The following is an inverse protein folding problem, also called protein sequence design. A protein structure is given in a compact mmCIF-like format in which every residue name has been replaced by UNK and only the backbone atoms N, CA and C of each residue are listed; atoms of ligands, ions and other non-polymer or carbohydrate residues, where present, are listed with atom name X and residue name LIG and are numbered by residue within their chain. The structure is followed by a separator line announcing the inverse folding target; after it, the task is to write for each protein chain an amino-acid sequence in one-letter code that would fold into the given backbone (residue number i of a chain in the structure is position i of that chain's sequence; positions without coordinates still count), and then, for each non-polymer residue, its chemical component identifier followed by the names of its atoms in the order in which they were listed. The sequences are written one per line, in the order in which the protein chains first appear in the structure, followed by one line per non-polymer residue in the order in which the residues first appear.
data_IF_549987183709
#
_entry.id   IF_549987183709
#
_cell.length_a   1.000
_cell.length_b   1.000
_cell.length_c   1.000
_cell.angle_alpha   90.00
_cell.angle_beta   90.00
_cell.angle_gamma   90.00
#
_symmetry.space_group_name_H-M   'P 1'
#
loop_
_entity.id
_entity.type
_entity.pdbx_description
1 polymer ?
#
# COMPACT_ATOMS: atom_id res chain seq x y z
N UNK A 1 -13.08 4.68 3.15
CA UNK A 1 -12.96 4.25 4.20
C UNK A 1 -12.01 3.12 3.89
N UNK A 2 -10.98 2.41 4.34
CA UNK A 2 -10.08 1.52 4.08
C UNK A 2 -11.26 0.04 4.27
N UNK A 3 -10.62 -1.34 4.12
CA UNK A 3 -10.91 -2.45 4.62
C UNK A 3 -9.78 -2.92 4.88
N UNK A 4 -10.21 -4.54 5.41
CA UNK A 4 -9.17 -5.11 5.60
C UNK A 4 -9.04 -6.16 4.53
N UNK A 5 -9.51 -6.01 3.44
CA UNK A 5 -9.11 -6.48 1.81
C UNK A 5 -7.83 -5.82 1.40
N UNK A 6 -7.59 -4.29 1.78
CA UNK A 6 -6.93 -3.24 1.04
C UNK A 6 -5.83 -3.95 2.15
N UNK A 7 -5.63 -3.91 3.71
CA UNK A 7 -4.46 -4.56 4.18
C UNK A 7 -3.95 -5.81 3.95
N UNK A 8 -4.75 -6.56 3.17
CA UNK A 8 -4.35 -8.07 3.02
C UNK A 8 -3.73 -7.99 1.86
N UNK A 9 -4.14 -7.05 0.95
CA UNK A 9 -3.40 -6.87 -0.84
C UNK A 9 -2.27 -6.02 -0.23
N UNK A 10 -2.03 -5.10 0.92
CA UNK A 10 -0.63 -4.62 1.35
C UNK A 10 0.13 -5.41 1.69
N UNK A 11 -0.50 -6.62 2.89
CA UNK A 11 0.18 -7.57 3.15
C UNK A 11 1.14 -8.36 2.08
N UNK A 12 0.61 -9.29 1.15
CA UNK A 12 0.62 -9.41 0.40
C UNK A 12 1.78 -8.64 -0.67
N UNK A 13 1.48 -7.52 -1.49
CA UNK A 13 2.55 -6.54 -1.70
C UNK A 13 3.74 -6.16 -0.70
N UNK A 14 3.98 -5.95 0.34
CA UNK A 14 5.37 -6.29 1.20
C UNK A 14 5.87 -7.51 0.90
N UNK A 15 5.04 -9.07 1.90
CA UNK A 15 5.69 -9.97 1.11
C UNK A 15 6.47 -10.65 -0.06
N UNK A 16 5.95 -10.19 -1.13
CA UNK A 16 5.83 -10.21 -2.08
C UNK A 16 7.83 -9.76 -2.68
N UNK A 17 7.65 -7.94 -2.11
CA UNK A 17 8.97 -7.06 -2.51
C UNK A 17 9.87 -7.90 -1.48
N UNK A 18 9.63 -8.51 -0.57
CA UNK A 18 10.82 -8.81 0.79
C UNK A 18 11.20 -10.30 0.21
N UNK A 19 10.28 -11.65 -0.32
CA UNK A 19 10.82 -12.36 -1.16
C UNK A 19 11.57 -12.12 -2.30
N UNK A 20 11.15 -11.03 -3.07
CA UNK A 20 12.10 -10.52 -4.26
C UNK A 20 13.79 -10.03 -3.65
N UNK A 21 13.59 -9.49 -2.63
CA UNK A 21 15.26 -8.71 -1.91
C UNK A 21 15.70 -10.07 -1.30
N UNK A 22 15.06 -11.03 -0.95
CA UNK A 22 16.06 -12.08 -0.28
C UNK A 22 16.52 -13.04 -1.48
N UNK A 23 16.10 -13.27 -2.60
CA UNK A 23 16.73 -13.55 -3.59
C UNK A 23 17.64 -12.49 -3.75
N UNK A 24 17.67 -11.11 -4.19
CA UNK A 24 18.66 -10.42 -4.84
C UNK A 24 19.77 -10.48 -3.88
N UNK A 25 19.34 -10.07 -2.55
CA UNK A 25 20.04 -10.30 -1.60
C UNK A 25 21.13 -11.71 -1.13
N UNK A 26 20.72 -13.14 -2.16
CA UNK A 26 21.44 -14.06 -1.92
C UNK A 26 22.52 -14.03 -3.26
N UNK A 27 21.80 -13.48 -4.28
CA UNK A 27 22.92 -13.08 -5.38
C UNK A 27 24.03 -12.08 -4.91
N UNK A 28 23.68 -11.14 -4.00
CA UNK A 28 24.94 -10.29 -3.69
C UNK A 28 26.01 -11.14 -2.98
N UNK A 29 25.56 -11.79 -2.04
CA UNK A 29 26.46 -12.53 -1.41
C UNK A 29 27.25 -14.15 -2.66
N UNK A 30 26.77 -14.51 -3.13
CA UNK A 30 27.60 -14.81 -4.45
C UNK A 30 28.60 -14.22 -5.38
N UNK A 31 27.60 -12.89 -5.46
CA UNK A 31 29.13 -11.69 -6.12
C UNK A 31 29.93 -11.33 -5.31
N UNK A 32 29.48 -11.38 -3.69
CA UNK A 32 30.93 -11.24 -2.48
C UNK A 32 31.66 -12.31 -2.77
N UNK A 33 31.05 -13.58 -2.88
CA UNK A 33 32.08 -14.79 -2.75
C UNK A 33 33.21 -14.33 -4.12
N UNK A 34 32.40 -13.99 -5.02
CA UNK A 34 33.00 -14.09 -6.85
C UNK A 34 34.15 -12.99 -6.76
N UNK A 35 33.84 -11.88 -5.79
CA UNK A 35 34.95 -10.68 -5.72
C UNK A 35 36.29 -11.10 -4.96
N UNK A 36 36.01 -11.67 -3.91
CA UNK A 36 36.68 -12.62 -2.74
C UNK A 36 38.05 -13.48 -3.27
N UNK A 37 37.69 -14.04 -4.45
CA UNK A 37 38.43 -14.91 -5.11
C UNK A 37 38.91 -14.04 -6.72
N UNK A 38 38.45 -12.98 -6.76
CA UNK A 38 38.60 -11.61 -8.09
C UNK A 38 40.55 -11.68 -8.03
N UNK A 39 41.53 -12.11 -9.08
CA UNK A 39 42.78 -11.51 -9.44
C UNK A 39 42.14 -10.40 -8.23
N UNK A 40 43.81 -9.97 -7.56
CA UNK A 40 43.82 -8.53 -7.36
C UNK A 40 44.83 -7.85 -8.21
N UNK A 41 44.24 -7.08 -8.94
CA UNK A 41 45.20 -6.36 -10.15
C UNK A 41 45.72 -5.30 -9.61
N UNK A 42 46.00 -4.74 -8.26
CA UNK A 42 47.50 -4.32 -7.59
C UNK A 42 48.22 -5.20 -7.32
N UNK A 43 48.49 -6.49 -7.11
CA UNK A 43 50.06 -7.55 -6.34
C UNK A 43 50.21 -7.62 -8.36
N UNK A 44 51.92 -7.50 -7.50
CA UNK A 44 53.03 -7.20 -8.39
C UNK A 44 53.26 -9.25 -8.54
N UNK A 45 52.30 -9.79 -7.83
CA UNK A 45 52.83 -11.56 -7.76
C UNK A 45 51.96 -11.92 -8.85
N UNK A 46 52.33 -12.65 -9.73
CA UNK A 46 51.27 -13.94 -10.77
C UNK A 46 50.35 -14.63 -9.63
N UNK A 47 49.26 -14.32 -9.70
CA UNK A 47 47.98 -15.11 -9.15
C UNK A 47 47.97 -16.24 -10.32
N UNK A 48 47.36 -17.87 -9.04
CA UNK A 48 47.21 -18.79 -9.87
C UNK A 48 45.76 -18.50 -10.29
N UNK A 49 45.24 -18.26 -11.36
CA UNK A 49 43.74 -17.88 -11.52
C UNK A 49 42.78 -19.18 -11.89
N UNK A 50 43.47 -20.51 -12.18
CA UNK A 50 42.87 -21.64 -11.57
C UNK A 50 42.70 -22.03 -10.34
N UNK A 51 43.47 -22.01 -9.59
CA UNK A 51 43.35 -21.72 -8.10
C UNK A 51 41.94 -21.22 -7.44
N UNK A 52 41.87 -20.43 -7.60
CA UNK A 52 41.37 -19.09 -7.54
C UNK A 52 39.91 -19.30 -8.22
N UNK A 53 39.73 -20.01 -9.27
CA UNK A 53 38.29 -19.93 -9.76
C UNK A 53 38.10 -21.04 -8.94
N UNK A 54 38.75 -22.35 -8.87
CA UNK A 54 38.33 -23.34 -8.12
C UNK A 54 37.79 -22.79 -6.37
N UNK A 55 38.40 -22.52 -5.76
CA UNK A 55 38.17 -21.53 -4.39
C UNK A 55 36.67 -21.14 -4.28
N UNK A 56 36.84 -20.51 -5.44
CA UNK A 56 35.34 -19.84 -6.00
C UNK A 56 34.14 -20.31 -6.04
N UNK A 57 34.32 -21.41 -6.55
CA UNK A 57 33.22 -22.68 -7.03
C UNK A 57 32.81 -23.42 -6.18
N UNK A 58 33.88 -23.84 -4.83
CA UNK A 58 33.74 -24.60 -3.80
C UNK A 58 32.81 -23.74 -2.60
N UNK A 59 33.40 -22.35 -2.77
CA UNK A 59 32.73 -21.88 -1.70
C UNK A 59 31.34 -20.93 -2.34
N UNK A 60 30.94 -20.73 -3.62
CA UNK A 60 29.39 -20.59 -3.51
C UNK A 60 29.26 -21.58 -3.84
N UNK A 61 29.00 -23.87 -3.55
CA UNK A 61 28.95 -24.65 -3.10
C UNK A 61 28.48 -25.08 -1.94
N UNK A 62 29.18 -24.17 -0.99
CA UNK A 62 29.22 -24.22 0.41
C UNK A 62 28.02 -23.49 0.51
N UNK A 63 28.28 -22.09 0.26
CA UNK A 63 26.90 -21.19 0.30
C UNK A 63 25.90 -21.58 0.06
N UNK A 64 25.94 -22.40 -0.82
CA UNK A 64 24.09 -22.79 -1.29
C UNK A 64 24.05 -24.13 -0.89
N UNK A 65 24.36 -24.46 -0.33
CA UNK A 65 24.19 -25.56 0.74
C UNK A 65 23.98 -25.34 1.85
N UNK A 66 24.68 -24.33 2.54
CA UNK A 66 24.47 -23.25 3.44
C UNK A 66 22.93 -22.86 3.71
N UNK A 67 22.47 -22.19 2.23
CA UNK A 67 21.19 -21.90 2.54
C UNK A 67 20.27 -22.87 2.49
N UNK A 68 20.64 -23.96 1.87
CA UNK A 68 19.59 -25.02 1.58
C UNK A 68 19.45 -25.36 3.02
N UNK A 69 20.18 -25.83 3.87
CA UNK A 69 19.81 -26.64 4.70
C UNK A 69 20.43 -25.69 6.07
N UNK A 70 20.66 -25.17 6.06
CA UNK A 70 21.19 -23.84 7.13
C UNK A 70 22.78 -23.98 7.52
N UNK A 71 23.38 -25.71 7.46
CA UNK A 71 25.01 -25.63 7.52
C UNK A 71 25.17 -26.24 6.32
N UNK A 72 26.71 -26.28 6.33
CA UNK A 72 27.46 -26.68 5.20
C UNK A 72 28.57 -27.88 6.25
N UNK A 73 28.66 -28.80 5.64
CA UNK A 73 29.87 -30.32 6.11
C UNK A 73 31.37 -29.34 6.06
N UNK A 74 32.18 -29.69 7.05
CA UNK A 74 33.25 -28.98 7.28
C UNK A 74 34.41 -29.56 6.81
N UNK A 75 34.37 -30.52 5.60
CA UNK A 75 35.27 -31.41 5.48
C UNK A 75 36.24 -30.24 4.60
N UNK A 76 35.97 -29.28 4.00
CA UNK A 76 36.66 -28.06 3.45
C UNK A 76 37.71 -27.72 4.49
N UNK A 77 39.01 -27.55 4.40
CA UNK A 77 40.25 -27.17 4.96
C UNK A 77 40.81 -25.96 4.64
N UNK A 78 40.49 -25.61 3.25
CA UNK A 78 40.85 -24.07 2.95
C UNK A 78 40.14 -23.38 4.15
N UNK A 79 41.08 -22.29 4.80
CA UNK A 79 40.53 -21.32 5.58
C UNK A 79 40.17 -20.25 4.84
N UNK A 80 40.60 -19.91 3.44
CA UNK A 80 40.39 -18.99 2.88
C UNK A 80 38.45 -19.01 2.22
N UNK A 81 38.39 -20.22 1.73
CA UNK A 81 37.01 -20.35 1.63
C UNK A 81 36.27 -20.26 2.17
N UNK A 82 36.15 -20.79 3.37
CA UNK A 82 35.52 -20.90 5.06
C UNK A 82 35.02 -19.77 5.46
N UNK A 83 36.39 -18.49 5.31
CA UNK A 83 36.25 -17.17 5.95
C UNK A 83 35.18 -16.47 4.98
N UNK A 84 35.47 -16.55 3.30
CA UNK A 84 34.66 -16.19 2.10
C UNK A 84 33.20 -16.32 2.75
N UNK A 85 32.84 -18.20 2.76
CA UNK A 85 31.55 -18.61 3.28
C UNK A 85 30.88 -17.70 4.69
N UNK A 86 31.11 -17.53 5.34
CA UNK A 86 31.28 -17.18 6.52
C UNK A 86 30.67 -15.77 6.44
N UNK A 87 30.98 -14.95 5.65
CA UNK A 87 31.30 -13.44 5.85
C UNK A 87 30.24 -13.09 4.64
N UNK A 88 29.88 -13.90 3.60
CA UNK A 88 28.73 -13.97 2.79
C UNK A 88 27.37 -14.33 3.38
N UNK A 89 27.60 -15.62 4.77
CA UNK A 89 26.49 -16.17 5.34
C UNK A 89 26.14 -14.95 6.23
N UNK A 90 27.25 -14.14 6.90
CA UNK A 90 26.97 -13.15 7.58
C UNK A 90 26.17 -11.74 6.55
N UNK A 91 26.78 -11.44 6.11
CA UNK A 91 25.85 -10.44 5.11
C UNK A 91 24.78 -10.45 4.56
N UNK A 92 24.14 -11.75 4.31
CA UNK A 92 23.12 -12.09 3.60
C UNK A 92 21.91 -12.27 4.90
N UNK A 93 22.49 -12.70 5.59
CA UNK A 93 21.46 -12.60 7.28
C UNK A 93 21.20 -11.33 7.52
N UNK A 94 22.38 -10.11 7.59
CA UNK A 94 21.98 -8.92 8.21
C UNK A 94 21.25 -8.38 7.01
N UNK A 95 21.53 -8.48 5.60
CA UNK A 95 20.35 -7.76 4.64
C UNK A 95 18.80 -8.39 4.90
N UNK A 96 18.81 -9.48 5.09
CA UNK A 96 17.35 -9.97 5.21
C UNK A 96 16.72 -9.46 5.91
N UNK A 97 17.40 -9.76 7.42
CA UNK A 97 17.03 -9.01 8.66
C UNK A 97 16.26 -7.73 8.61
N UNK A 98 16.94 -6.74 8.18
CA UNK A 98 17.05 -5.60 7.89
C UNK A 98 15.66 -5.04 6.91
N UNK A 99 15.73 -5.85 5.94
CA UNK A 99 14.53 -6.29 4.78
C UNK A 99 13.43 -6.25 5.34
N UNK A 100 13.00 -7.34 5.97
CA UNK A 100 12.34 -8.09 6.62
C UNK A 100 11.45 -6.91 7.78
N UNK A 101 12.12 -5.70 8.23
CA UNK A 101 11.31 -4.94 9.14
C UNK A 101 11.08 -3.96 8.32
N UNK A 102 11.79 -3.29 7.06
CA UNK A 102 12.05 -2.33 6.19
C UNK A 102 10.54 -2.68 5.15
N UNK A 103 10.37 -3.51 5.24
CA UNK A 103 9.10 -3.69 4.18
C UNK A 103 7.68 -3.54 4.93
N UNK A 104 7.26 -4.24 6.19
CA UNK A 104 6.57 -3.90 7.14
C UNK A 104 6.23 -2.80 7.13
N UNK A 105 7.54 -1.93 7.94
CA UNK A 105 7.34 -0.35 8.15
C UNK A 105 7.21 0.39 7.21
N UNK A 106 7.95 0.09 5.78
CA UNK A 106 7.52 1.00 4.58
C UNK A 106 5.83 0.93 3.99
N UNK A 107 5.27 -0.46 4.34
CA UNK A 107 4.08 -0.90 3.85
C UNK A 107 3.01 0.10 4.70
N UNK A 108 3.27 0.26 6.02
CA UNK A 108 2.54 0.96 6.98
C UNK A 108 2.27 2.25 6.47
N UNK A 109 3.56 3.21 7.00
CA UNK A 109 3.96 3.92 6.47
C UNK A 109 3.33 4.62 4.83
N UNK A 110 3.19 3.53 3.89
CA UNK A 110 2.56 3.56 2.87
C UNK A 110 0.51 4.11 2.89
N UNK A 111 -0.15 3.26 4.00
CA UNK A 111 -0.95 3.00 4.18
C UNK A 111 -1.34 4.25 5.10
N UNK A 112 -0.78 4.54 6.02
CA UNK A 112 -1.07 5.74 6.48
C UNK A 112 -0.75 7.31 5.44
N UNK A 113 0.27 7.19 4.34
CA UNK A 113 -0.34 8.24 3.54
C UNK A 113 -1.54 8.21 2.82
N UNK A 114 -2.40 7.31 2.60
CA UNK A 114 -3.91 7.17 2.01
C UNK A 114 -4.70 8.64 3.01
N UNK A 115 -4.08 8.43 4.27
CA UNK A 115 -5.12 9.72 5.27
C UNK A 115 -4.30 11.24 4.38
N UNK A 116 -3.17 11.01 4.33
CA UNK A 116 -2.69 12.46 3.49
C UNK A 116 -2.93 13.04 2.33
N UNK A 117 -3.17 11.92 1.49
CA UNK A 117 -3.80 12.10 0.05
C UNK A 117 -5.20 12.71 0.38
N UNK A 118 -5.82 12.01 1.44
CA UNK A 118 -7.39 12.64 1.64
C UNK A 118 -7.14 13.73 2.19
N UNK A 119 -6.41 14.61 3.10
CA UNK A 119 -6.01 15.51 3.40
C UNK A 119 -5.86 16.84 2.76
N UNK A 120 -4.87 16.54 1.70
CA UNK A 120 -4.25 17.11 0.56
C UNK A 120 -5.67 17.41 -0.10
N UNK A 121 -6.40 16.15 -1.08
CA UNK A 121 -7.37 16.57 -1.57
C UNK A 121 -8.68 17.37 -0.96
N UNK A 122 -9.10 17.33 0.40
CA UNK A 122 -9.81 18.44 1.05
C UNK A 122 -9.13 19.51 0.52
N UNK A 123 -7.63 19.88 1.25
CA UNK A 123 -6.94 21.10 1.09
C UNK A 123 -7.21 21.39 -0.31
N UNK A 124 -7.38 21.10 -1.13
CA UNK A 124 -7.83 21.96 -2.32
C UNK A 124 -8.50 22.75 -2.68
N UNK A 125 -10.13 22.33 -1.74
CA UNK A 125 -10.98 23.05 -1.39
C UNK A 125 -10.56 24.84 -1.05
N UNK A 126 -9.90 24.80 -0.26
CA UNK A 126 -8.74 25.52 0.87
C UNK A 126 -8.31 26.70 -0.14
N UNK A 127 -7.13 25.88 -1.38
CA UNK A 127 -6.75 26.49 -2.61
C UNK A 127 -7.40 27.14 -2.96
N UNK A 128 -8.98 26.81 -3.69
CA UNK A 128 -9.76 27.24 -4.29
C UNK A 128 -10.20 28.86 -3.85
N UNK A 129 -10.55 28.15 -2.45
CA UNK A 129 -11.28 29.27 -1.50
C UNK A 129 -10.28 30.39 -1.70
N UNK A 130 -8.83 30.46 -0.90
CA UNK A 130 -7.77 32.03 -1.84
C UNK A 130 -7.88 32.23 -2.69
N UNK A 131 -7.79 31.46 -4.07
CA UNK A 131 -7.77 31.62 -5.37
C UNK A 131 -8.71 32.67 -5.42
N UNK A 132 -9.97 32.44 -4.94
CA UNK A 132 -11.04 33.44 -4.97
C UNK A 132 -10.90 34.81 -4.19
N UNK A 133 -10.01 34.53 -3.40
CA UNK A 133 -10.14 35.62 -2.33
C UNK A 133 -9.41 36.34 -3.04
N UNK A 134 -8.21 35.89 -3.87
CA UNK A 134 -6.79 36.93 -4.25
C UNK A 134 -7.18 37.20 -5.65
N UNK A 135 -8.64 36.89 -6.55
CA UNK A 135 -9.00 37.56 -7.17
C UNK A 135 -9.85 38.59 -7.14
N UNK A 136 -10.35 38.64 -5.51
CA UNK A 136 -11.34 39.50 -5.22
C UNK A 136 -11.30 40.74 -5.08
N UNK A 137 -9.73 40.73 -4.10
CA UNK A 137 -8.78 41.83 -3.73
C UNK A 137 -8.04 42.20 -4.86
N UNK A 138 -7.88 41.53 -6.08
CA UNK A 138 -7.36 42.43 -7.28
C UNK A 138 -8.24 42.88 -8.40
N UNK A 139 -9.71 42.53 -8.03
CA UNK A 139 -10.91 43.43 -8.77
C UNK A 139 -10.67 44.37 -8.13
N UNK A 140 -10.66 44.62 -6.63
CA UNK A 140 -11.03 45.59 -6.10
C UNK A 140 -9.52 47.21 -6.34
N UNK A 141 -8.55 46.35 -6.61
CA UNK A 141 -7.83 47.63 -6.79
C UNK A 141 -7.47 47.95 -8.81
N UNK A 142 -8.21 47.49 -9.13
CA UNK A 142 -7.95 47.20 -10.96
C UNK A 142 -8.78 48.33 -11.31
N UNK A 143 -8.55 49.03 -12.36
CA UNK A 143 -8.95 50.39 -12.90
C UNK A 143 -9.65 49.73 -14.28
N UNK A 144 -9.82 48.59 -14.23
CA UNK A 144 -10.43 48.34 -15.88
C UNK A 144 -11.19 47.23 -15.76
N UNK A 145 -12.32 46.82 -16.47
CA UNK A 145 -13.71 46.19 -16.09
C UNK A 145 -12.58 44.54 -16.18
N UNK A 146 -13.55 43.53 -15.42
CA UNK A 146 -12.86 42.23 -14.95
C UNK A 146 -13.84 41.58 -16.09
N UNK A 147 -12.39 40.49 -16.32
CA UNK A 147 -12.99 39.53 -17.91
C UNK A 147 -13.23 38.20 -16.88
N UNK A 148 -14.03 37.62 -17.22
CA UNK A 148 -14.31 35.99 -16.98
C UNK A 148 -15.87 36.17 -15.79
N UNK A 149 -15.77 34.97 -15.44
CA UNK A 149 -16.91 34.87 -14.29
C UNK A 149 -16.76 35.33 -13.23
N UNK A 150 -18.22 36.02 -12.49
CA UNK A 150 -17.62 36.78 -11.10
C UNK A 150 -17.82 35.14 -9.92
N UNK A 151 -17.04 34.49 -9.33
CA UNK A 151 -16.81 34.09 -8.76
C UNK A 151 -16.84 33.88 -7.25
N UNK A 152 -17.19 35.53 -6.87
CA UNK A 152 -17.25 35.79 -5.62
C UNK A 152 -18.02 34.97 -4.53
N UNK A 153 -19.34 34.53 -5.11
CA UNK A 153 -20.43 33.82 -4.08
C UNK A 153 -19.86 32.44 -3.88
N UNK A 154 -18.85 31.81 -4.37
CA UNK A 154 -18.16 30.32 -3.53
C UNK A 154 -17.56 30.99 -2.63
N UNK A 155 -17.04 31.74 -2.05
CA UNK A 155 -16.61 32.55 -1.02
C UNK A 155 -17.59 31.60 0.34
N UNK A 156 -19.12 32.23 0.17
CA UNK A 156 -20.26 32.04 0.46
C UNK A 156 -20.78 30.87 0.49
N UNK A 157 -20.28 29.53 0.17
CA UNK A 157 -21.06 28.08 0.27
C UNK A 157 -21.07 27.66 1.41
N UNK A 158 -22.00 27.33 2.03
CA UNK A 158 -21.89 26.90 3.24
C UNK A 158 -21.27 25.33 3.54
N UNK A 159 -21.10 24.82 2.77
CA UNK A 159 -20.61 23.29 2.83
C UNK A 159 -18.88 23.52 2.97
N UNK A 160 -18.06 24.53 1.98
CA UNK A 160 -17.23 24.60 2.20
C UNK A 160 -16.50 25.69 3.37
N UNK A 161 -17.61 26.85 3.67
CA UNK A 161 -17.15 26.96 4.65
C UNK A 161 -17.00 26.13 5.88
N UNK A 162 -18.26 25.34 5.78
CA UNK A 162 -17.98 24.36 7.21
C UNK A 162 -16.87 23.79 7.48
N UNK A 163 -15.97 23.33 5.94
CA UNK A 163 -15.26 22.47 6.23
C UNK A 163 -13.85 23.51 6.40
N UNK A 164 -13.48 24.52 5.50
CA UNK A 164 -12.60 25.17 6.33
C UNK A 164 -12.84 26.01 7.85
N UNK A 165 -13.79 26.20 8.29
CA UNK A 165 -13.49 26.97 9.48
C UNK A 165 -13.51 25.39 10.47
N UNK A 166 -13.44 24.35 10.25
CA UNK A 166 -13.49 23.35 11.00
C UNK A 166 -12.44 22.97 11.80
N UNK A 167 -12.53 22.95 13.04
CA UNK A 167 -11.29 22.96 14.55
C UNK A 167 -10.37 21.23 14.17
N UNK A 168 -11.20 20.51 13.42
CA UNK A 168 -10.51 19.16 13.55
C UNK A 168 -9.53 18.88 12.39
N UNK A 169 -10.64 19.56 10.78
CA UNK A 169 -9.93 19.85 9.96
C UNK A 169 -8.32 20.40 9.73
N UNK A 170 -8.93 21.61 10.43
CA UNK A 170 -7.38 22.72 10.68
C UNK A 170 -6.47 22.01 11.58
N UNK A 171 -6.84 21.11 12.75
CA UNK A 171 -5.98 20.43 13.38
C UNK A 171 -5.05 19.29 12.55
N UNK A 172 -6.19 18.75 11.89
CA UNK A 172 -5.46 17.80 10.82
C UNK A 172 -4.42 18.07 10.13
N UNK A 173 -4.78 19.21 9.54
CA UNK A 173 -3.49 19.84 8.41
C UNK A 173 -2.56 20.27 8.63
N UNK A 174 -2.52 21.17 9.97
CA UNK A 174 -1.40 21.33 10.24
C UNK A 174 -0.39 20.20 11.80
N UNK A 175 -1.29 19.47 11.92
CA UNK A 175 -0.40 18.07 12.53
C UNK A 175 0.84 17.45 11.94
N UNK A 176 -0.57 17.28 10.33
CA UNK A 176 0.35 16.15 9.30
C UNK A 176 1.15 17.00 8.77
N UNK A 177 1.39 18.39 8.36
CA UNK A 177 1.94 19.23 8.08
C UNK A 177 1.82 19.21 6.17
N UNK A 178 0.28 19.30 5.86
CA UNK A 178 -0.43 18.86 4.43
C UNK A 178 -0.18 20.12 3.79
N UNK A 179 0.52 20.47 2.57
CA UNK A 179 0.76 21.05 2.35
C UNK A 179 0.87 21.06 0.39
N UNK A 180 0.46 21.52 -0.40
CA UNK A 180 0.81 21.31 -1.86
C UNK A 180 2.77 21.89 -2.32
N UNK A 181 2.68 22.67 -1.61
CA UNK A 181 4.16 23.32 -2.05
C UNK A 181 4.26 23.56 -3.29
N UNK A 182 5.46 23.27 -4.24
CA UNK A 182 5.39 23.37 -5.73
C UNK A 182 4.06 23.14 -6.30
N UNK A 183 3.17 22.21 -6.29
CA UNK A 183 2.41 21.83 -6.89
C UNK A 183 1.11 22.72 -7.01
N UNK A 184 1.27 23.74 -5.79
CA UNK A 184 0.01 24.85 -6.15
C UNK A 184 -0.10 25.16 -7.68
N UNK A 185 0.71 25.22 -8.67
CA UNK A 185 0.68 25.73 -9.78
C UNK A 185 -0.26 25.01 -10.37
N UNK A 186 -0.64 23.48 -10.72
CA UNK A 186 -1.40 22.76 -11.26
C UNK A 186 -2.66 23.24 -10.39
N UNK A 187 -2.96 23.19 -9.21
CA UNK A 187 -4.28 23.28 -8.63
C UNK A 187 -4.60 24.73 -9.63
N UNK A 188 -3.81 25.73 -9.44
CA UNK A 188 -4.21 27.38 -9.82
C UNK A 188 -4.53 27.07 -11.87
N UNK A 189 -3.98 25.91 -12.35
CA UNK A 189 -4.36 25.68 -13.64
C UNK A 189 -5.87 25.11 -14.06
N UNK A 190 -5.96 24.15 -12.84
CA UNK A 190 -7.25 23.65 -12.73
C UNK A 190 -8.59 24.57 -12.50
N UNK A 191 -8.31 25.58 -11.46
CA UNK A 191 -9.14 26.28 -11.33
C UNK A 191 -9.51 27.59 -12.44
N UNK A 192 -8.17 28.09 -12.98
CA UNK A 192 -8.43 28.58 -14.18
C UNK A 192 -9.11 28.81 -15.75
N UNK A 193 -8.49 27.18 -15.75
CA UNK A 193 -8.38 26.33 -17.22
C UNK A 193 -10.02 25.33 -17.25
N UNK A 194 -10.13 24.64 -15.64
CA UNK A 194 -10.82 23.96 -16.01
C UNK A 194 -12.36 24.74 -15.25
N UNK A 195 -12.21 24.87 -13.72
CA UNK A 195 -13.94 24.98 -12.91
C UNK A 195 -13.94 26.47 -13.24
N UNK A 196 -13.53 27.35 -13.79
CA UNK A 196 -13.95 28.36 -14.23
C UNK A 196 -14.73 28.59 -15.39
N UNK A 197 -14.75 27.47 -16.45
CA UNK A 197 -15.38 27.18 -17.62
C UNK A 197 -16.33 26.07 -17.61
N UNK A 198 -16.44 25.31 -16.10
CA UNK A 198 -17.44 24.68 -15.80
C UNK A 198 -18.67 24.51 -15.84
N UNK A 199 -19.71 24.25 -16.64
CA UNK A 199 -21.39 24.69 -16.54
C UNK A 199 -22.08 24.40 -15.42
N UNK A 200 -21.41 23.39 -14.57
CA UNK A 200 -21.95 23.31 -13.26
C UNK A 200 -21.82 24.62 -12.24
N UNK A 201 -20.38 24.35 -12.23
CA UNK A 201 -20.17 25.23 -11.47
C UNK A 201 -20.77 27.10 -11.75
N UNK A 202 -20.65 27.30 -12.89
CA UNK A 202 -21.29 28.23 -13.40
C UNK A 202 -22.88 28.58 -13.27
N UNK A 203 -23.69 27.77 -13.44
CA UNK A 203 -24.81 27.64 -12.82
C UNK A 203 -25.26 27.60 -11.36
N UNK A 204 -24.04 26.91 -10.99
CA UNK A 204 -23.88 27.25 -9.06
C UNK A 204 -23.84 28.99 -8.78
N UNK A 205 -22.76 29.53 -9.65
CA UNK A 205 -22.70 30.99 -9.54
C UNK A 205 -23.63 31.88 -9.49
N UNK A 206 -24.49 31.62 -10.37
CA UNK A 206 -26.04 32.26 -10.52
C UNK A 206 -27.20 32.45 -10.33
N UNK A 207 -27.35 31.04 -9.10
CA UNK A 207 -28.40 31.00 -7.79
C UNK A 207 -28.43 32.51 -7.17
N UNK A 208 -28.90 32.98 -6.90
CA UNK A 208 -29.53 34.23 -5.96
C UNK A 208 -29.21 34.13 -4.61
N UNK A 209 -29.89 33.12 -4.25
CA UNK A 209 -29.94 32.37 -2.42
C UNK A 209 -29.37 30.92 -2.94
N UNK A 210 -28.52 30.16 -3.16
CA UNK A 210 -28.34 28.94 -3.04
C UNK A 210 -29.24 28.35 -1.97
N UNK A 211 -29.83 27.33 -1.73
CA UNK A 211 -29.84 26.11 -0.67
C UNK A 211 -28.73 25.37 0.10
N UNK A 212 -28.19 24.77 0.60
CA UNK A 212 -27.73 23.95 1.40
C UNK A 212 -27.68 22.66 0.44
N UNK A 213 -28.43 22.14 -0.18
CA UNK A 213 -28.35 20.66 -0.81
C UNK A 213 -27.47 21.44 -2.34
N UNK A 214 -28.15 22.37 -2.70
CA UNK A 214 -27.18 23.51 -4.09
C UNK A 214 -25.72 23.27 -3.70
N UNK A 215 -25.67 24.27 -2.49
CA UNK A 215 -23.75 23.86 -1.85
C UNK A 215 -23.39 22.85 -1.80
N UNK A 216 -23.75 22.23 -1.18
CA UNK A 216 -23.20 20.15 -1.74
C UNK A 216 -23.06 19.59 -2.50
N UNK A 217 -23.96 20.10 -3.51
CA UNK A 217 -24.22 19.52 -4.81
C UNK A 217 -22.65 19.92 -5.75
N UNK A 218 -22.53 21.29 -5.49
CA UNK A 218 -21.52 21.85 -6.18
C UNK A 218 -19.83 21.68 -6.31
N UNK A 219 -19.95 21.34 -4.57
CA UNK A 219 -18.86 20.97 -4.07
C UNK A 219 -18.39 19.01 -4.47
N UNK A 220 -20.03 18.49 -4.26
CA UNK A 220 -19.44 17.13 -4.65
C UNK A 220 -18.97 16.82 -6.05
N UNK A 221 -19.96 18.03 -6.84
CA UNK A 221 -19.36 18.36 -8.53
C UNK A 221 -17.89 18.47 -8.44
N UNK A 222 -17.20 19.50 -7.78
CA UNK A 222 -16.05 19.83 -7.78
C UNK A 222 -15.07 18.64 -7.96
N UNK A 223 -15.51 17.83 -6.47
CA UNK A 223 -14.58 16.99 -6.30
C UNK A 223 -14.72 15.81 -6.98
N UNK A 224 -15.70 15.23 -7.50
CA UNK A 224 -16.03 14.32 -8.41
C UNK A 224 -16.26 13.68 -9.54
N UNK A 225 -16.17 15.23 -10.25
CA UNK A 225 -16.45 15.49 -11.63
C UNK A 225 -14.92 16.32 -12.24
N UNK A 226 -14.34 16.66 -11.11
CA UNK A 226 -12.91 18.12 -11.76
C UNK A 226 -11.99 17.03 -11.05
N UNK A 227 -11.94 17.67 -9.56
CA UNK A 227 -10.72 16.56 -8.84
C UNK A 227 -10.11 15.29 -9.64
N UNK A 228 -11.13 14.29 -9.19
CA UNK A 228 -10.87 12.96 -9.53
C UNK A 228 -10.93 12.88 -11.11
N UNK A 229 -11.01 13.40 -12.16
CA UNK A 229 -10.88 12.86 -13.17
C UNK A 229 -9.89 13.90 -14.01
N UNK A 230 -9.80 15.16 -13.89
CA UNK A 230 -8.76 15.86 -13.83
C UNK A 230 -7.20 15.24 -14.65
N UNK A 231 -6.89 14.90 -15.83
CA UNK A 231 -6.02 14.60 -15.92
C UNK A 231 -4.27 14.67 -15.63
N UNK A 232 -4.25 15.77 -15.48
CA UNK A 232 -3.00 16.24 -15.25
C UNK A 232 -2.82 15.94 -13.20
N UNK A 233 -3.66 16.44 -12.92
CA UNK A 233 -3.90 16.04 -11.41
C UNK A 233 -3.54 14.62 -10.82
N UNK A 234 -4.46 13.93 -11.79
CA UNK A 234 -4.12 12.48 -11.61
C UNK A 234 -3.02 12.11 -11.90
N UNK A 235 -1.95 12.54 -13.01
CA UNK A 235 -1.00 12.11 -12.79
C UNK A 235 0.10 12.57 -11.48
N UNK A 236 -0.04 13.61 -11.19
CA UNK A 236 0.56 14.32 -10.33
C UNK A 236 0.30 13.39 -8.49
N UNK A 237 -1.42 12.99 -8.89
CA UNK A 237 -1.24 12.28 -7.38
C UNK A 237 -0.80 10.77 -7.92
N UNK A 238 -0.60 10.51 -9.17
CA UNK A 238 0.25 8.74 -9.45
C UNK A 238 1.93 9.26 -8.99
N UNK A 239 2.40 10.46 -9.28
CA UNK A 239 3.80 10.73 -9.16
C UNK A 239 4.01 10.27 -7.53
N UNK A 240 2.82 11.29 -6.43
CA UNK A 240 3.07 10.99 -5.11
C UNK A 240 2.98 9.96 -4.42
N UNK A 241 1.96 9.00 -5.07
CA UNK A 241 1.34 7.89 -4.58
C UNK A 241 1.63 7.30 -6.04
N UNK A 242 3.16 6.00 -5.51
CA UNK A 242 2.69 4.84 -6.53
C UNK A 242 1.88 3.80 -6.60
N UNK A 243 0.73 3.64 -5.99
CA UNK A 243 -0.49 2.79 -5.54
C UNK A 243 -1.68 3.87 -5.77
N UNK A 244 -1.61 4.85 -6.32
CA UNK A 244 -2.56 5.71 -6.60
C UNK A 244 -4.18 4.99 -7.09
N UNK A 245 -3.62 4.25 -7.98
CA UNK A 245 -4.85 3.40 -8.69
C UNK A 245 -5.55 2.28 -7.41
N UNK A 246 -5.16 2.30 -7.15
CA UNK A 246 -6.16 1.06 -5.76
C UNK A 246 -6.28 2.27 -4.59
N UNK A 247 -5.53 3.26 -4.20
CA UNK A 247 -6.13 4.40 -3.41
C UNK A 247 -6.47 5.19 -3.55
N UNK A 248 -6.99 5.69 -4.57
CA UNK A 248 -7.80 6.64 -5.28
C UNK A 248 -9.27 6.41 -4.91
N UNK A 249 -9.61 5.06 -5.09
CA UNK A 249 -10.75 4.53 -4.79
C UNK A 249 -11.30 4.86 -3.03
N UNK A 250 -10.47 5.01 -2.12
CA UNK A 250 -10.18 4.85 -0.78
C UNK A 250 -10.72 6.84 -0.42
N UNK A 251 -9.56 7.44 -1.35
CA UNK A 251 -9.93 8.81 -1.15
C UNK A 251 -11.24 9.12 -1.72
N UNK A 252 -11.31 8.98 -2.39
CA UNK A 252 -13.12 9.59 -3.20
C UNK A 252 -13.78 9.42 -1.92
N UNK A 253 -13.77 8.00 -1.60
CA UNK A 253 -14.87 7.03 -0.61
C UNK A 253 -14.92 8.26 0.45
N UNK A 254 -13.85 8.42 1.15
CA UNK A 254 -13.52 9.33 2.40
C UNK A 254 -13.57 10.67 1.94
N UNK A 255 -13.37 11.37 0.88
CA UNK A 255 -13.76 13.16 0.62
C UNK A 255 -15.05 12.99 0.22
N UNK A 256 -16.02 11.79 -0.21
CA UNK A 256 -17.31 11.89 -0.51
C UNK A 256 -17.97 11.92 0.43
N UNK A 257 -17.97 10.84 1.45
CA UNK A 257 -18.30 11.39 2.92
C UNK A 257 -18.39 12.27 3.75
N UNK A 258 -16.76 12.50 3.84
CA UNK A 258 -16.48 14.06 4.71
C UNK A 258 -17.90 15.06 3.75
N UNK A 259 -17.52 15.26 2.72
CA UNK A 259 -18.38 16.31 2.04
C UNK A 259 -20.16 16.46 2.17
N UNK A 260 -20.31 15.40 1.89
CA UNK A 260 -21.71 15.00 2.97
C UNK A 260 -22.30 15.25 4.02
N UNK A 261 -21.21 14.78 4.88
CA UNK A 261 -21.49 14.87 6.40
C UNK A 261 -21.49 16.47 6.93
N UNK A 262 -20.23 17.41 6.01
CA UNK A 262 -20.59 18.79 6.04
C UNK A 262 -21.65 19.21 5.18
N UNK A 263 -22.64 18.42 4.64
CA UNK A 263 -23.83 19.14 4.22
C UNK A 263 -24.80 19.13 4.60
N UNK A 264 -24.88 17.98 6.06
CA UNK A 264 -25.88 17.62 6.63
C UNK A 264 -25.94 18.73 8.28
N UNK A 265 -27.41 18.92 8.36
CA UNK A 265 -27.66 19.98 9.25
C UNK A 265 -27.62 18.74 10.48
N UNK A 266 -26.46 19.05 11.29
CA UNK A 266 -26.34 18.58 12.75
C UNK A 266 -26.20 19.35 13.67
N UNK A 267 -26.72 18.63 14.98
CA UNK A 267 -26.40 19.41 16.18
C UNK A 267 -25.03 19.29 16.67
N UNK A 268 -24.48 18.69 16.63
CA UNK A 268 -22.61 17.99 16.84
C UNK A 268 -22.11 18.68 15.72
N UNK A 269 -20.96 19.39 16.06
CA UNK A 269 -20.05 19.61 14.88
C UNK A 269 -19.15 18.51 14.42
N UNK A 270 -19.23 18.15 12.96
CA UNK A 270 -18.57 17.22 12.27
C UNK A 270 -17.09 16.96 12.72
N UNK A 271 -16.84 15.96 12.91
CA UNK A 271 -15.35 15.78 13.14
C UNK A 271 -14.73 15.04 11.63
N UNK A 272 -13.57 14.75 11.03
CA UNK A 272 -12.94 14.59 9.59
C UNK A 272 -12.99 12.37 10.25
N UNK A 273 -13.10 12.03 9.16
CA UNK A 273 -13.33 10.58 9.24
C UNK A 273 -12.40 10.20 9.27
N UNK A 274 -11.76 8.94 10.50
CA UNK A 274 -10.67 8.49 9.96
C UNK A 274 -9.97 7.58 9.01
N UNK A 275 -8.92 7.04 8.75
CA UNK A 275 -9.06 5.76 7.62
C UNK A 275 -9.86 4.77 7.77
N UNK A 276 -9.39 4.11 9.03
CA UNK A 276 -10.64 2.82 8.65
C UNK A 276 -11.37 2.88 10.25
N UNK A 277 -12.51 2.37 10.56
CA UNK A 277 -13.36 2.18 11.64
C UNK A 277 -13.12 2.20 13.33
N UNK A 278 -11.35 1.26 12.68
CA UNK A 278 -10.65 0.85 14.45
C UNK A 278 -9.71 0.58 13.86
N UNK A 279 -8.55 2.03 13.36
CA UNK A 279 -6.75 1.99 12.60
C UNK A 279 -6.50 1.86 14.12
N UNK A 280 -6.63 0.92 14.93
CA UNK A 280 -5.49 0.68 15.65
C UNK A 280 -5.41 -0.98 15.60
N UNK A 281 -7.00 -1.71 15.42
CA UNK A 281 -6.99 -2.97 15.35
C UNK A 281 -6.77 -3.65 13.92
N UNK A 282 -7.30 -2.68 13.11
CA UNK A 282 -6.72 -2.87 11.44
C UNK A 282 -4.87 -2.87 11.09
N UNK A 283 -4.40 -2.08 12.05
CA UNK A 283 -2.75 -1.96 12.08
C UNK A 283 -2.22 -3.07 12.92
N UNK A 284 -2.93 -3.43 13.99
CA UNK A 284 -2.18 -4.90 14.70
C UNK A 284 -2.60 -5.95 13.67
N UNK A 285 -3.98 -6.09 13.26
CA UNK A 285 -4.48 -6.91 12.09
C UNK A 285 -3.37 -7.15 10.95
N UNK A 286 -2.47 -5.82 10.58
CA UNK A 286 -1.71 -5.96 9.27
C UNK A 286 -0.14 -6.43 10.00
N UNK A 287 -0.22 -5.94 10.87
CA UNK A 287 1.34 -6.56 11.66
C UNK A 287 1.88 -7.96 11.89
N UNK A 288 0.76 -8.47 12.51
CA UNK A 288 0.49 -9.74 12.84
C UNK A 288 0.54 -10.67 11.65
N UNK A 289 -0.11 -10.50 10.93
CA UNK A 289 -0.45 -11.22 9.20
C UNK A 289 0.72 -11.61 8.55
N UNK A 290 1.24 -10.36 8.36
CA UNK A 290 2.82 -9.88 7.65
C UNK A 290 3.26 -10.63 8.47
N UNK A 291 4.35 -10.63 9.86
CA UNK A 291 5.23 -11.10 10.56
C UNK A 291 4.83 -12.74 10.72
N UNK A 292 3.61 -12.74 11.09
CA UNK A 292 3.21 -14.76 11.53
C UNK A 292 3.20 -15.01 10.30
N UNK A 293 3.16 -14.54 8.50
CA UNK A 293 2.88 -15.71 7.84
C UNK A 293 4.70 -15.54 6.70
N UNK A 294 5.35 -14.51 7.03
CA UNK A 294 7.13 -15.30 7.11
C UNK A 294 7.53 -15.65 8.21
N UNK A 295 7.06 -15.60 9.68
CA UNK A 295 7.85 -16.76 10.37
C UNK A 295 7.03 -18.18 10.39
N UNK A 296 6.05 -18.38 9.94
CA UNK A 296 5.86 -19.87 9.42
C UNK A 296 5.87 -20.05 7.84
N UNK A 297 6.22 -19.47 7.32
CA UNK A 297 7.25 -19.30 6.06
C UNK A 297 7.08 -21.01 5.16
N UNK A 298 7.92 -21.45 5.74
CA UNK A 298 8.12 -23.20 5.81
C UNK A 298 7.13 -23.94 5.92
N UNK A 299 6.67 -23.69 7.11
CA UNK A 299 5.61 -24.58 7.66
C UNK A 299 4.55 -24.15 6.62
N UNK A 300 3.90 -23.26 6.30
CA UNK A 300 2.79 -23.21 4.90
C UNK A 300 3.11 -23.69 3.92
N UNK A 301 4.64 -23.66 3.20
CA UNK A 301 4.75 -24.15 1.98
C UNK A 301 4.93 -25.54 2.22
N UNK A 302 5.07 -26.26 2.99
CA UNK A 302 4.79 -27.64 3.15
C UNK A 302 3.51 -28.03 3.03
N UNK A 303 2.70 -27.39 3.93
CA UNK A 303 1.32 -27.44 3.31
C UNK A 303 0.40 -27.43 2.31
N UNK A 304 1.05 -26.29 1.93
CA UNK A 304 0.86 -25.78 0.29
C UNK A 304 1.35 -27.06 -0.74
N UNK A 305 2.77 -27.47 -0.45
CA UNK A 305 3.16 -28.65 -1.41
C UNK A 305 2.25 -29.85 -0.99
N UNK A 306 2.18 -30.46 0.00
CA UNK A 306 0.98 -31.59 0.49
C UNK A 306 -0.06 -31.62 -0.35
N UNK A 307 -0.98 -30.41 -0.43
CA UNK A 307 -2.12 -30.14 -1.10
C UNK A 307 -1.69 -30.17 -2.51
N UNK A 308 -1.28 -29.89 -3.32
CA UNK A 308 -0.96 -29.94 -4.80
C UNK A 308 -0.56 -30.84 -5.58
N UNK A 309 -0.42 -31.94 -5.25
CA UNK A 309 -0.26 -32.91 -5.65
C UNK A 309 -0.56 -33.19 -6.84
N UNK A 310 -2.00 -32.87 -7.33
CA UNK A 310 -2.19 -32.93 -8.84
C UNK A 310 -1.87 -31.88 -9.75
N UNK A 311 -1.45 -30.77 -9.38
CA UNK A 311 -0.93 -29.54 -10.13
C UNK A 311 0.32 -29.49 -10.09
N UNK A 312 1.28 -28.71 -10.86
CA UNK A 312 2.54 -28.67 -11.66
C UNK A 312 3.17 -27.75 -10.44
N UNK A 313 3.54 -28.09 -9.81
CA UNK A 313 4.33 -27.28 -8.18
C UNK A 313 5.26 -26.38 -8.16
N UNK A 314 6.10 -27.07 -9.78
CA UNK A 314 7.36 -25.96 -10.42
C UNK A 314 6.44 -24.66 -11.05
N UNK A 315 5.16 -24.51 -11.45
CA UNK A 315 4.52 -23.34 -12.09
C UNK A 315 3.61 -22.72 -11.58
N UNK A 316 3.56 -23.19 -10.27
CA UNK A 316 2.42 -22.10 -9.35
C UNK A 316 3.75 -20.77 -9.05
N UNK A 317 2.66 -19.76 -9.54
CA UNK A 317 3.02 -18.18 -9.67
C UNK A 317 3.60 -17.98 -8.14
N UNK A 318 4.73 -17.17 -7.73
CA UNK A 318 5.20 -16.54 -6.86
C UNK A 318 4.04 -15.72 -5.69
N UNK A 319 3.20 -15.06 -6.84
CA UNK A 319 2.37 -14.37 -6.20
C UNK A 319 0.78 -15.29 -5.80
N UNK A 320 0.48 -16.29 -6.05
CA UNK A 320 -0.31 -17.72 -5.86
C UNK A 320 0.22 -18.14 -4.76
N UNK A 321 1.32 -18.96 -4.58
CA UNK A 321 2.08 -19.36 -3.18
C UNK A 321 1.75 -17.84 -1.88
N UNK A 322 2.20 -17.15 -2.25
CA UNK A 322 2.00 -16.08 -1.21
C UNK A 322 0.89 -15.70 -0.89
N UNK A 323 -0.32 -15.73 -1.81
CA UNK A 323 -1.80 -15.70 -1.50
C UNK A 323 -1.80 -16.66 -0.50
N UNK A 324 -1.89 -17.58 -0.84
CA UNK A 324 -2.06 -19.04 -0.09
C UNK A 324 -1.47 -18.88 1.28
N UNK A 325 -0.70 -18.72 1.20
CA UNK A 325 0.66 -19.06 2.53
C UNK A 325 -0.40 -17.51 4.03
N UNK A 326 -0.37 -16.09 3.09
CA UNK A 326 -1.46 -15.23 3.92
C UNK A 326 -3.01 -15.95 4.38
N UNK A 327 -3.69 -16.60 3.34
CA UNK A 327 -4.90 -17.41 3.81
C UNK A 327 -4.79 -18.56 4.70
N UNK A 328 -4.02 -18.89 4.77
CA UNK A 328 -3.39 -20.28 5.42
C UNK A 328 -3.16 -19.49 7.16
N UNK A 329 -2.46 -18.83 7.23
CA UNK A 329 -2.12 -17.86 8.47
C UNK A 329 -3.04 -17.12 9.11
N UNK A 330 -4.25 -16.49 7.68
CA UNK A 330 -5.18 -15.35 8.56
C UNK A 330 -5.98 -16.85 9.04
N UNK A 331 -6.35 -17.83 8.50
CA UNK A 331 -6.97 -18.94 9.04
C UNK A 331 -6.49 -19.33 10.47
N UNK A 332 -5.06 -19.95 10.95
CA UNK A 332 -4.65 -20.26 11.75
C UNK A 332 -4.70 -19.76 13.64
N UNK A 333 -4.50 -18.28 13.11
CA UNK A 333 -4.10 -16.88 14.09
C UNK A 333 -5.49 -15.91 13.92
N UNK A 334 -6.07 -15.28 13.01
CA UNK A 334 -7.17 -14.83 13.52
C UNK A 334 -8.79 -15.42 13.42
N UNK A 335 -8.79 -15.70 15.17
CA UNK A 335 -10.00 -16.80 15.39
C UNK A 335 -11.55 -16.23 14.97
N UNK A 336 -11.49 -15.05 15.04
CA UNK A 336 -12.48 -13.97 14.98
C UNK A 336 -13.44 -14.01 13.25
N UNK A 337 -12.19 -14.44 12.38
CA UNK A 337 -12.84 -14.36 10.97
C UNK A 337 -13.35 -15.81 10.50
N UNK A 338 -14.52 -15.81 10.07
CA UNK A 338 -15.00 -17.02 9.48
C UNK A 338 -13.79 -17.57 8.33
N UNK A 339 -13.87 -18.67 8.41
CA UNK A 339 -12.63 -19.60 7.20
C UNK A 339 -13.45 -19.32 5.59
N UNK A 340 -14.95 -19.13 5.86
CA UNK A 340 -15.42 -18.80 4.63
C UNK A 340 -14.81 -17.10 3.54
N UNK A 341 -15.50 -16.59 4.61
CA UNK A 341 -14.62 -14.96 4.82
C UNK A 341 -13.16 -15.31 4.04
N UNK A 342 -12.44 -15.80 4.89
CA UNK A 342 -11.04 -15.34 4.41
C UNK A 342 -10.71 -15.96 2.69
N UNK A 343 -11.46 -17.28 2.55
CA UNK A 343 -11.09 -17.92 1.39
C UNK A 343 -11.67 -16.95 0.78
N UNK A 344 -12.75 -16.43 0.79
CA UNK A 344 -13.65 -15.34 -0.33
C UNK A 344 -12.83 -14.15 -0.72
N UNK A 345 -11.96 -13.33 0.63
CA UNK A 345 -11.26 -12.47 0.39
C UNK A 345 -9.75 -12.70 -0.26
N UNK A 346 -9.12 -13.83 -0.30
CA UNK A 346 -8.07 -14.25 -0.94
C UNK A 346 -8.33 -14.47 -2.34
N UNK A 347 -9.28 -14.94 -2.51
CA UNK A 347 -10.00 -15.61 -4.11
C UNK A 347 -9.98 -14.40 -4.50
N UNK A 348 -10.38 -12.89 -4.30
CA UNK A 348 -10.83 -11.88 -4.75
C UNK A 348 -9.32 -10.92 -5.26
N UNK A 349 -8.50 -11.35 -4.33
CA UNK A 349 -7.14 -10.59 -4.16
C UNK A 349 -5.88 -11.58 -5.08
N UNK A 350 -6.31 -13.09 -5.92
CA UNK A 350 -6.13 -13.53 -6.99
C UNK A 350 -6.54 -13.19 -8.15
N UNK A 351 -7.83 -12.82 -8.24
CA UNK A 351 -8.42 -11.88 -9.38
C UNK A 351 -7.62 -10.85 -9.78
N UNK A 352 -7.18 -10.23 -8.65
CA UNK A 352 -6.70 -8.48 -9.42
C UNK A 352 -4.93 -8.62 -9.66
N UNK A 353 -4.39 -9.54 -9.08
CA UNK A 353 -3.04 -9.92 -8.62
C UNK A 353 -2.14 -10.37 -9.47
N UNK A 354 -2.68 -11.73 -9.77
CA UNK A 354 -2.95 -13.16 -10.51
C UNK A 354 -3.02 -13.52 -12.19
N UNK A 355 -2.86 -14.40 -12.46
CA UNK A 355 -3.24 -14.93 -13.60
C UNK A 355 -4.35 -15.27 -13.41
N UNK A 356 -5.17 -15.66 -14.97
CA UNK A 356 -6.66 -15.88 -14.98
C UNK A 356 -7.15 -17.24 -14.54
N UNK A 357 -5.97 -18.01 -14.54
CA UNK A 357 -6.01 -19.74 -13.62
C UNK A 357 -6.19 -19.37 -12.63
N UNK A 358 -5.22 -18.38 -11.88
CA UNK A 358 -5.39 -18.45 -10.32
C UNK A 358 -6.46 -18.37 -8.94
N UNK A 359 -7.69 -17.69 -9.67
CA UNK A 359 -9.09 -18.03 -9.00
C UNK A 359 -8.99 -19.36 -8.95
N UNK A 360 -9.39 -20.46 -9.77
CA UNK A 360 -9.60 -21.68 -9.60
C UNK A 360 -8.54 -22.51 -8.81
N UNK A 361 -7.21 -21.81 -9.08
CA UNK A 361 -6.17 -22.65 -8.43
C UNK A 361 -6.45 -22.47 -6.75
N UNK A 362 -6.07 -20.86 -6.39
CA UNK A 362 -6.27 -20.52 -5.10
C UNK A 362 -7.68 -21.22 -4.48
N UNK A 363 -8.90 -20.98 -5.12
CA UNK A 363 -9.80 -21.81 -4.47
C UNK A 363 -10.01 -23.02 -3.78
N UNK A 364 -9.66 -23.99 -5.21
CA UNK A 364 -9.74 -25.66 -4.95
C UNK A 364 -8.48 -26.02 -3.85
N UNK A 365 -7.21 -24.89 -3.81
CA UNK A 365 -6.43 -25.29 -3.31
C UNK A 365 -6.54 -25.06 -1.60
N UNK A 366 -7.41 -23.33 -1.41
CA UNK A 366 -7.99 -23.44 -0.25
C UNK A 366 -9.12 -24.22 0.52
N UNK A 367 -10.24 -24.46 -0.20
CA UNK A 367 -11.42 -25.37 -0.04
C UNK A 367 -10.56 -26.73 0.73
N UNK A 368 -9.68 -27.15 -0.01
CA UNK A 368 -9.00 -28.39 0.10
C UNK A 368 -8.23 -28.16 1.48
N UNK A 369 -7.85 -27.80 2.23
CA UNK A 369 -7.21 -27.27 2.96
C UNK A 369 -8.05 -26.80 4.15
N UNK A 370 -8.50 -26.03 4.20
CA UNK A 370 -9.43 -25.58 5.13
C UNK A 370 -10.29 -26.97 5.75
N UNK A 371 -10.65 -27.68 4.80
CA UNK A 371 -11.64 -28.88 5.45
C UNK A 371 -10.55 -29.39 5.98
N UNK A 372 -9.19 -29.96 5.21
CA UNK A 372 -8.43 -30.88 6.19
C UNK A 372 -7.92 -30.20 7.84
N UNK A 373 -7.79 -29.18 7.88
CA UNK A 373 -7.45 -28.18 9.05
C UNK A 373 -8.91 -27.80 10.04
N UNK A 374 -9.42 -27.83 9.61
CA UNK A 374 -11.08 -27.92 10.27
C UNK A 374 -10.99 -29.21 11.06
N UNK A 375 -11.14 -30.23 10.48
CA UNK A 375 -11.11 -31.65 10.42
C UNK A 375 -10.03 -32.02 11.31
N UNK A 376 -8.67 -31.80 11.67
CA UNK A 376 -7.85 -32.07 12.55
C UNK A 376 -8.21 -31.51 13.78
N UNK A 377 -8.65 -30.30 13.84
CA UNK A 377 -9.04 -29.04 14.75
C UNK A 377 -7.87 -28.21 15.37
N UNK A 378 -7.43 -27.85 13.73
CA UNK A 378 -6.14 -27.16 13.88
C UNK A 378 -5.86 -25.47 13.53
N UNK A 379 -7.15 -25.38 13.08
CA UNK A 379 -7.87 -24.48 12.61
C UNK A 379 -9.41 -24.55 13.62
N UNK A 380 -9.63 -23.82 14.55
CA UNK A 380 -10.78 -23.35 15.77
C UNK A 380 -10.82 -21.66 15.86
N UNK A 381 -12.21 -21.10 14.96
CA UNK A 381 -12.89 -20.26 15.51
C UNK A 381 -13.66 -19.63 16.48
N UNK A 382 -13.59 -18.80 16.62
CA UNK A 382 -14.36 -18.26 17.67
C UNK A 382 -15.08 -16.56 17.82
N UNK A 383 -16.30 -16.79 17.72
CA UNK A 383 -17.03 -14.90 17.90
C UNK A 383 -18.37 -15.11 17.81
N UNK A 384 -18.70 -13.98 18.24
CA UNK A 384 -20.21 -13.66 17.85
C UNK A 384 -20.81 -14.55 16.48
N UNK A 385 -21.43 -15.64 16.34
CA UNK A 385 -22.17 -16.70 15.64
C UNK A 385 -21.29 -17.76 15.06
N UNK A 386 -19.97 -17.84 15.86
CA UNK A 386 -18.65 -19.03 15.08
C UNK A 386 -18.23 -19.79 15.90
N UNK A 387 -19.07 -19.88 16.79
CA UNK A 387 -18.95 -21.52 17.93
C UNK A 387 -18.82 -22.83 16.96
N UNK A 388 -17.79 -23.05 16.27
CA UNK A 388 -17.20 -24.44 15.81
C UNK A 388 -16.31 -24.86 17.27
N UNK A 389 -17.37 -25.15 18.49
CA UNK A 389 -17.31 -26.42 19.02
C UNK A 389 -18.44 -26.48 19.25
N UNK A 390 -19.05 -28.11 18.81
CA UNK A 390 -19.70 -28.92 19.89
C UNK A 390 -19.17 -30.44 19.34
#
# INVERSE_FOLDING_TARGET
MLNRRTLRIKAMQAIYAYKQAEGSDYQLALDQIAEDFAPDLNSMEVQDRKLLEGRKQIAQLLFKEWHETGQFETEETDKEIIEAVNRAIVAYKNLTKKDYKQYSSQMMSAVERIYDHYLGTLQILELINELVKDEEEKKEKRFTAATGPDVKRFLNNRVAQRILTNKSYQQHIIRRNISWGSDISEIRLVYKNILKQDEVFLNYLALPEPTLEEDLEVVKHIFKNIIFKEKNLQSLFEEQDLNWVENKSIVKSLVNKTVKMFGEETEEEPVLLDLSANWEDDKVFFEELYHQTLQDDEKYEAMIAASVKNWDVERVALLDKIILKLALCEMHIFRSIPVKVTINEYIEISKLYSTPKSKQFVNGVLDKMAQELTTSGDIRKSGRGLIDNK
#
